data_IF_316039044863
#
_entry.id   IF_316039044863
#
_cell.length_a   1.000
_cell.length_b   1.000
_cell.length_c   1.000
_cell.angle_alpha   90.00
_cell.angle_beta   90.00
_cell.angle_gamma   90.00
#
_symmetry.space_group_name_H-M   'P 1'
#
loop_
_entity.id
_entity.type
_entity.pdbx_description
1 polymer ?
#
# COMPACT_ATOMS: atom_id res chain seq x y z
N UNK A 1 -5.28 7.38 -14.08
CA UNK A 1 -5.04 7.66 -12.24
C UNK A 1 -5.53 9.03 -11.93
N UNK A 2 -5.31 10.01 -12.96
CA UNK A 2 -6.30 11.12 -12.58
C UNK A 2 -7.48 11.45 -12.64
N UNK A 3 -7.93 10.31 -13.88
CA UNK A 3 -9.29 10.55 -14.22
C UNK A 3 -10.55 9.25 -12.83
N UNK A 4 -9.74 9.50 -11.82
CA UNK A 4 -10.14 8.08 -10.96
C UNK A 4 -10.17 8.78 -9.98
N UNK A 5 -10.31 10.33 -9.17
CA UNK A 5 -9.81 10.72 -8.10
C UNK A 5 -8.22 11.41 -7.41
N UNK A 6 -8.00 11.68 -8.34
CA UNK A 6 -6.33 12.53 -8.05
C UNK A 6 -6.63 14.14 -8.62
N UNK A 7 -6.32 14.84 -7.88
CA UNK A 7 -6.49 16.57 -8.40
C UNK A 7 -5.55 17.16 -7.99
N UNK A 8 -5.26 18.37 -8.62
CA UNK A 8 -3.92 19.19 -8.16
C UNK A 8 -4.47 19.71 -6.49
N UNK A 9 -3.16 19.11 -6.21
CA UNK A 9 -3.07 20.01 -4.81
C UNK A 9 -1.81 21.25 -4.73
N UNK A 10 -1.83 21.90 -3.74
CA UNK A 10 -1.24 23.23 -2.79
C UNK A 10 -1.09 22.45 -1.51
N UNK A 11 -0.54 20.97 -1.11
CA UNK A 11 -0.66 20.29 0.13
C UNK A 11 0.87 20.77 0.29
N UNK A 12 1.30 21.62 1.86
CA UNK A 12 2.28 21.39 2.07
C UNK A 12 3.62 20.20 2.00
N UNK A 13 2.99 19.28 2.27
CA UNK A 13 3.62 17.63 1.86
C UNK A 13 3.59 17.12 0.46
N UNK A 14 4.81 16.83 0.10
CA UNK A 14 5.35 16.56 -1.17
C UNK A 14 5.71 15.35 -1.35
N UNK A 15 5.78 13.89 -1.90
CA UNK A 15 6.54 13.15 -1.74
C UNK A 15 6.84 12.77 -3.29
N UNK A 16 8.41 12.24 -3.90
CA UNK A 16 8.89 11.55 -5.02
C UNK A 16 7.81 10.56 -5.42
N UNK A 17 7.87 10.46 -6.88
CA UNK A 17 7.32 10.00 -7.50
C UNK A 17 8.22 8.70 -8.32
N UNK A 18 8.38 7.55 -8.30
CA UNK A 18 9.61 6.10 -8.84
C UNK A 18 8.44 5.67 -9.85
N UNK A 19 9.16 5.47 -10.79
CA UNK A 19 8.53 4.65 -12.18
C UNK A 19 9.34 3.50 -11.78
N UNK A 20 8.57 2.46 -11.81
CA UNK A 20 8.69 0.72 -12.01
C UNK A 20 8.81 -0.32 -12.87
N UNK A 21 10.01 -0.70 -13.37
CA UNK A 21 8.88 -1.65 -14.63
C UNK A 21 8.06 -3.00 -13.83
N UNK A 22 6.65 -2.89 -14.44
CA UNK A 22 6.30 -4.45 -13.57
C UNK A 22 5.44 -5.25 -14.99
N UNK A 23 5.92 -6.65 -14.61
CA UNK A 23 4.91 -7.39 -16.26
C UNK A 23 5.17 -6.72 -17.32
N UNK A 24 6.16 -6.11 -18.06
CA UNK A 24 6.18 -5.36 -19.39
C UNK A 24 5.47 -3.59 -19.12
N UNK A 25 4.99 -3.44 -18.01
CA UNK A 25 3.83 -1.89 -17.79
C UNK A 25 4.62 -1.21 -17.09
N UNK A 26 4.78 -0.13 -16.97
CA UNK A 26 5.15 0.95 -15.97
C UNK A 26 4.44 1.25 -14.92
N UNK A 27 4.69 1.29 -13.46
CA UNK A 27 3.83 1.57 -12.39
C UNK A 27 4.30 3.00 -11.63
N UNK A 28 3.69 3.76 -11.72
CA UNK A 28 3.88 4.73 -10.98
C UNK A 28 3.78 4.44 -9.35
N UNK A 29 4.67 4.62 -8.79
CA UNK A 29 4.67 4.50 -7.09
C UNK A 29 5.27 5.55 -6.06
N UNK A 30 4.69 6.22 -5.52
CA UNK A 30 4.81 7.12 -4.58
C UNK A 30 5.84 6.91 -3.50
N UNK A 31 6.34 7.29 -2.95
CA UNK A 31 7.86 7.10 -2.16
C UNK A 31 7.19 7.65 -0.73
N UNK A 32 5.93 6.79 0.04
CA UNK A 32 5.33 6.95 1.32
C UNK A 32 6.40 6.50 2.62
N UNK A 33 7.94 6.51 2.47
CA UNK A 33 8.55 6.30 3.38
C UNK A 33 8.97 7.21 4.53
N UNK A 34 9.27 8.12 4.62
CA UNK A 34 8.66 9.38 4.77
C UNK A 34 7.56 9.45 5.89
N UNK A 35 6.57 9.55 5.42
CA UNK A 35 4.95 9.87 5.96
C UNK A 35 4.69 8.92 6.89
N UNK A 36 5.40 7.61 6.25
CA UNK A 36 4.94 6.48 6.82
C UNK A 36 5.39 6.15 8.11
N UNK A 37 6.81 6.80 8.77
CA UNK A 37 7.82 7.03 9.95
C UNK A 37 6.71 7.66 10.88
N UNK A 38 6.09 8.64 10.29
CA UNK A 38 5.55 9.80 10.93
C UNK A 38 3.85 9.58 11.42
N UNK A 39 3.70 9.13 11.15
CA UNK A 39 2.14 8.49 10.76
C UNK A 39 1.85 7.58 11.84
N UNK A 40 0.80 7.47 13.04
CA UNK A 40 0.66 6.46 13.66
C UNK A 40 -0.17 4.96 12.66
N UNK A 41 0.55 3.70 12.75
CA UNK A 41 0.20 2.72 12.44
C UNK A 41 -1.04 2.41 13.46
N UNK A 42 -2.26 1.93 12.88
CA UNK A 42 -3.23 1.32 13.35
C UNK A 42 -3.27 -0.03 12.91
N UNK A 43 -2.91 -0.80 13.43
CA UNK A 43 -2.43 -2.10 12.85
C UNK A 43 -3.97 -2.89 13.64
N UNK A 44 -4.14 -3.46 12.28
CA UNK A 44 -5.34 -4.55 12.59
C UNK A 44 -4.70 -5.75 12.64
N UNK A 45 -5.39 -6.58 13.52
CA UNK A 45 -4.42 -7.93 13.65
C UNK A 45 -5.11 -8.86 12.22
N UNK A 46 -4.34 -8.71 11.25
CA UNK A 46 -4.48 -9.95 10.21
C UNK A 46 -3.78 -11.22 10.76
N UNK A 47 -4.51 -12.45 10.21
CA UNK A 47 -3.90 -13.78 10.89
C UNK A 47 -2.60 -14.59 10.06
N UNK A 48 -1.66 -15.24 10.51
CA UNK A 48 -0.83 -15.87 9.71
C UNK A 48 -1.54 -16.39 8.29
N UNK A 49 -1.01 -16.32 7.38
CA UNK A 49 -1.48 -17.60 6.34
C UNK A 49 -1.46 -19.17 6.54
N UNK A 50 -0.67 -19.40 7.77
CA UNK A 50 -0.65 -20.66 7.91
C UNK A 50 -1.72 -20.71 8.93
N UNK A 51 -1.69 -19.89 9.56
CA UNK A 51 -3.07 -20.20 10.79
C UNK A 51 -4.05 -20.50 10.29
N UNK A 52 -4.21 -18.95 9.18
CA UNK A 52 -5.88 -19.61 8.41
C UNK A 52 -6.33 -20.72 7.72
N UNK A 53 -4.74 -21.37 6.99
CA UNK A 53 -4.84 -22.81 6.36
C UNK A 53 -5.26 -23.54 7.80
N UNK A 54 -4.79 -23.91 8.81
CA UNK A 54 -4.53 -24.87 9.54
C UNK A 54 -6.14 -24.66 10.05
N UNK A 55 -6.70 -23.71 10.23
CA UNK A 55 -7.84 -23.42 10.97
C UNK A 55 -9.50 -24.01 9.28
N UNK A 56 -9.00 -24.20 8.76
CA UNK A 56 -9.69 -24.20 7.45
C UNK A 56 -9.35 -25.74 7.41
N UNK A 57 -8.16 -26.06 7.50
CA UNK A 57 -8.04 -27.91 7.41
C UNK A 57 -8.66 -28.76 8.68
N UNK A 58 -8.46 -28.00 9.51
CA UNK A 58 -9.61 -28.42 10.55
C UNK A 58 -10.91 -28.88 11.05
N UNK A 59 -11.82 -27.60 9.79
CA UNK A 59 -12.81 -27.70 9.85
C UNK A 59 -13.62 -28.49 8.85
N UNK A 60 -13.89 -29.97 9.90
CA UNK A 60 -14.99 -30.59 8.54
C UNK A 60 -16.31 -31.28 9.91
#
# INVERSE_FOLDING_TARGET
MLDKNISPSQSPWSLPVILVKKDGSLRFCVDYRKVNSVTRKDAYPLPHINDTLDTLAGSS
#
